data_IF_186097228357
#
_entry.id   IF_186097228357
#
_cell.length_a   1.000
_cell.length_b   1.000
_cell.length_c   1.000
_cell.angle_alpha   90.00
_cell.angle_beta   90.00
_cell.angle_gamma   90.00
#
_symmetry.space_group_name_H-M   'P 1'
#
loop_
_entity.id
_entity.type
_entity.pdbx_description
1 polymer ?
#
# COMPACT_ATOMS: atom_id res chain seq x y z
N UNK A 1 -3.67 -10.43 -7.21
CA UNK A 1 -4.83 -11.20 -6.49
C UNK A 1 -5.29 -11.69 -6.96
N UNK A 2 -5.69 -12.75 -6.36
CA UNK A 2 -6.94 -13.54 -7.26
C UNK A 2 -7.74 -12.66 -8.31
N UNK A 3 -8.40 -13.41 -8.94
CA UNK A 3 -9.03 -12.98 -9.75
C UNK A 3 -10.58 -12.73 -8.81
N UNK A 4 -11.37 -11.72 -9.20
CA UNK A 4 -12.65 -11.35 -8.45
C UNK A 4 -13.48 -12.58 -8.04
N UNK A 5 -13.52 -13.42 -8.99
CA UNK A 5 -14.21 -14.67 -8.83
C UNK A 5 -13.77 -15.75 -8.00
N UNK A 6 -12.47 -15.70 -7.42
CA UNK A 6 -12.19 -16.37 -6.19
C UNK A 6 -12.11 -15.72 -4.87
N UNK A 7 -12.61 -14.79 -4.83
CA UNK A 7 -12.59 -13.60 -3.78
C UNK A 7 -14.31 -12.99 -3.26
N UNK A 8 -15.05 -13.60 -4.05
CA UNK A 8 -16.35 -13.70 -4.11
C UNK A 8 -16.83 -14.93 -2.94
N UNK A 9 -16.12 -16.37 -3.02
CA UNK A 9 -16.39 -17.38 -2.36
C UNK A 9 -15.51 -17.43 -0.86
N UNK A 10 -14.98 -16.44 -0.35
CA UNK A 10 -13.75 -16.25 0.99
C UNK A 10 -14.44 -15.67 1.77
N UNK A 11 -15.55 -15.26 2.13
CA UNK A 11 -16.55 -14.44 3.25
C UNK A 11 -16.28 -15.36 4.22
N UNK A 12 -14.86 -14.90 5.27
CA UNK A 12 -14.92 -15.64 6.56
C UNK A 12 -16.13 -15.79 7.46
N UNK A 13 -16.49 -17.03 7.65
CA UNK A 13 -17.51 -17.38 8.60
C UNK A 13 -17.35 -16.51 9.82
N UNK A 14 -19.00 -16.38 10.53
CA UNK A 14 -18.86 -15.92 11.58
C UNK A 14 -18.04 -16.92 13.05
N UNK A 15 -17.18 -16.06 13.71
CA UNK A 15 -16.72 -16.60 14.68
C UNK A 15 -16.81 -15.81 16.05
N UNK A 16 -16.67 -16.11 17.62
CA UNK A 16 -16.83 -15.25 18.75
C UNK A 16 -16.04 -13.87 18.67
N UNK A 17 -14.97 -14.25 18.07
CA UNK A 17 -14.16 -12.84 18.00
C UNK A 17 -14.55 -11.69 17.07
N UNK A 18 -15.25 -12.33 15.71
CA UNK A 18 -15.70 -11.55 15.22
C UNK A 18 -16.88 -11.58 14.88
N UNK A 19 -17.91 -11.64 15.54
CA UNK A 19 -19.82 -11.76 15.38
C UNK A 19 -20.21 -10.89 13.78
N UNK A 20 -20.19 -11.38 12.85
CA UNK A 20 -20.35 -10.21 12.13
C UNK A 20 -21.81 -9.84 11.64
N UNK A 21 -22.28 -9.20 12.11
CA UNK A 21 -23.60 -8.18 11.97
C UNK A 21 -23.24 -6.83 12.04
N UNK A 22 -23.13 -5.99 11.22
CA UNK A 22 -23.11 -6.79 9.72
C UNK A 22 -21.88 -7.23 9.15
N UNK A 23 -21.90 -8.25 7.73
CA UNK A 23 -20.96 -9.02 7.79
C UNK A 23 -19.93 -8.46 7.09
N UNK A 24 -18.69 -8.86 6.77
CA UNK A 24 -17.34 -8.54 6.68
C UNK A 24 -17.41 -8.69 5.16
N UNK A 25 -17.10 -7.51 4.83
CA UNK A 25 -16.59 -6.99 3.17
C UNK A 25 -15.24 -7.65 2.69
N UNK A 26 -14.41 -7.65 4.00
CA UNK A 26 -12.96 -7.62 3.57
C UNK A 26 -12.69 -8.55 4.38
N UNK A 27 -11.42 -9.38 4.40
CA UNK A 27 -10.54 -10.11 5.49
C UNK A 27 -10.04 -9.51 6.94
N UNK A 28 -9.91 -8.04 6.26
CA UNK A 28 -8.90 -7.51 7.44
C UNK A 28 -10.21 -6.33 8.26
N UNK A 29 -11.07 -5.83 7.95
CA UNK A 29 -12.29 -5.08 8.51
C UNK A 29 -13.89 -5.20 7.71
N UNK A 30 -14.80 -4.50 8.41
CA UNK A 30 -15.74 -4.36 7.92
C UNK A 30 -15.93 -2.86 6.51
N UNK A 31 -16.75 -3.15 5.71
CA UNK A 31 -17.21 -1.92 4.85
C UNK A 31 -16.99 -0.72 5.17
N UNK A 32 -17.53 -0.18 6.24
CA UNK A 32 -17.22 1.01 6.62
C UNK A 32 -16.13 1.44 7.55
N UNK A 33 -14.95 0.68 8.24
CA UNK A 33 -14.20 0.61 8.16
C UNK A 33 -13.14 0.97 7.60
N UNK A 34 -13.18 0.79 5.81
CA UNK A 34 -11.93 0.43 4.37
C UNK A 34 -11.52 2.04 4.31
N UNK A 35 -12.18 2.97 4.94
CA UNK A 35 -11.74 4.32 5.44
C UNK A 35 -10.77 5.05 5.82
N UNK A 36 -11.06 4.12 6.94
CA UNK A 36 -10.59 4.69 8.67
C UNK A 36 -8.53 4.35 8.15
N UNK A 37 -8.11 5.65 9.09
CA UNK A 37 -6.56 6.11 8.46
C UNK A 37 -5.82 4.45 9.55
N UNK A 38 -6.19 4.28 10.38
CA UNK A 38 -5.74 2.64 10.42
C UNK A 38 -5.89 1.19 10.12
N UNK A 39 -6.80 1.16 9.03
CA UNK A 39 -7.23 -0.09 8.37
C UNK A 39 -6.43 0.66 6.52
N UNK A 40 -6.73 2.29 6.39
CA UNK A 40 -6.28 2.65 5.08
C UNK A 40 -5.16 3.83 5.41
N UNK A 41 -3.67 3.64 5.82
CA UNK A 41 -3.06 4.26 5.99
C UNK A 41 -3.44 5.50 4.97
N UNK A 42 -3.06 5.40 3.32
CA UNK A 42 -3.57 6.36 2.83
C UNK A 42 -4.59 7.49 2.83
N UNK A 43 -5.13 7.20 3.74
CA UNK A 43 -6.51 8.58 4.42
C UNK A 43 -5.96 8.86 5.68
N UNK A 44 -4.64 9.02 6.14
CA UNK A 44 -4.57 9.32 6.96
C UNK A 44 -3.81 10.74 6.70
N UNK A 45 -4.32 12.34 7.39
CA UNK A 45 -4.18 13.40 6.86
C UNK A 45 -2.95 13.96 7.75
N UNK A 46 -2.17 13.29 8.60
CA UNK A 46 -1.43 14.00 9.23
C UNK A 46 -0.10 12.65 9.96
N UNK A 47 0.99 13.64 9.18
CA UNK A 47 2.28 12.34 9.31
C UNK A 47 3.14 13.10 9.97
N UNK A 48 3.05 14.40 10.60
CA UNK A 48 4.16 14.99 11.11
C UNK A 48 4.32 14.37 12.18
N UNK A 49 5.75 14.29 12.64
CA UNK A 49 6.43 13.93 13.68
C UNK A 49 6.27 11.79 13.17
N UNK A 50 5.75 11.58 12.34
CA UNK A 50 5.63 9.99 12.42
C UNK A 50 7.82 9.73 11.79
N UNK A 51 8.55 8.43 12.04
CA UNK A 51 9.37 7.80 12.37
C UNK A 51 9.50 7.78 10.90
N UNK A 52 11.41 7.81 10.07
CA UNK A 52 11.67 7.85 9.23
C UNK A 52 11.04 6.83 8.30
N UNK A 53 10.61 7.00 7.03
CA UNK A 53 10.34 5.75 6.47
C UNK A 53 11.00 5.26 5.26
N UNK A 54 11.07 4.02 4.81
CA UNK A 54 11.65 3.40 3.42
C UNK A 54 10.22 2.78 2.68
N UNK A 55 10.27 2.96 1.33
CA UNK A 55 9.39 2.59 0.60
C UNK A 55 10.46 2.00 -0.48
N UNK A 56 9.99 0.22 -0.77
CA UNK A 56 10.85 -0.44 -1.70
C UNK A 56 10.02 -1.22 -2.66
N UNK A 57 9.82 -0.95 -3.56
CA UNK A 57 8.72 -1.33 -4.40
C UNK A 57 8.97 -1.40 -6.09
N UNK A 58 8.78 -2.34 -6.38
CA UNK A 58 8.37 -2.81 -8.39
C UNK A 58 7.40 -1.60 -8.93
N UNK A 59 7.80 -1.48 -10.44
CA UNK A 59 6.70 -1.10 -10.92
C UNK A 59 5.46 -2.15 -11.03
N UNK A 60 4.72 -2.22 -10.09
CA UNK A 60 3.32 -2.75 -9.65
C UNK A 60 2.41 -2.12 -9.41
N UNK A 61 0.97 -2.45 -9.31
CA UNK A 61 -0.21 -2.51 -8.82
C UNK A 61 -0.62 -1.17 -7.78
N UNK A 62 0.55 -1.70 -6.45
CA UNK A 62 0.70 -0.39 -5.63
C UNK A 62 1.90 0.55 -5.42
N UNK A 63 2.45 0.74 -6.66
CA UNK A 63 3.25 1.93 -7.08
C UNK A 63 2.43 3.25 -6.76
N UNK A 64 1.53 3.43 -7.35
CA UNK A 64 0.64 4.67 -7.07
C UNK A 64 0.17 4.87 -5.72
N UNK A 65 -0.31 4.12 -5.07
CA UNK A 65 -0.40 3.95 -3.64
C UNK A 65 0.39 4.93 -2.65
N UNK A 66 1.91 3.91 -2.84
CA UNK A 66 2.84 4.15 -2.05
C UNK A 66 3.78 5.90 -2.82
N UNK A 67 3.36 5.97 -4.04
CA UNK A 67 3.86 6.85 -4.31
C UNK A 67 2.90 8.74 -3.76
N UNK A 68 2.08 8.73 -3.76
CA UNK A 68 0.69 9.08 -2.77
C UNK A 68 1.62 9.36 -1.38
N UNK A 69 1.55 8.20 -0.76
CA UNK A 69 2.07 8.36 0.50
C UNK A 69 3.16 8.73 1.06
N UNK A 70 4.36 8.21 0.02
CA UNK A 70 5.60 8.78 0.13
C UNK A 70 5.66 10.39 -0.40
N UNK A 71 4.88 10.98 -1.17
CA UNK A 71 4.71 11.92 -1.14
C UNK A 71 4.12 13.20 -0.25
N UNK A 72 3.01 12.67 0.34
CA UNK A 72 2.12 13.30 1.56
C UNK A 72 3.40 13.27 2.72
N UNK A 73 3.75 12.01 3.03
CA UNK A 73 4.86 12.11 4.06
C UNK A 73 6.14 13.06 4.13
N UNK A 74 6.79 13.14 2.92
CA UNK A 74 7.80 14.17 2.39
C UNK A 74 7.18 15.49 2.65
N UNK A 75 5.88 16.12 1.83
CA UNK A 75 5.49 17.20 2.30
C UNK A 75 5.27 17.66 3.29
N UNK A 76 4.74 16.82 4.37
CA UNK A 76 5.15 17.06 6.11
C UNK A 76 5.68 16.83 6.80
N UNK A 77 7.19 16.76 6.12
CA UNK A 77 8.52 16.97 6.94
C UNK A 77 9.17 15.47 7.69
N UNK A 78 8.23 14.10 7.27
CA UNK A 78 9.21 12.82 7.25
C UNK A 78 9.86 12.28 6.16
N UNK A 79 11.28 12.26 7.10
CA UNK A 79 12.34 11.55 6.06
C UNK A 79 12.05 10.49 5.14
N UNK A 80 11.67 10.80 4.11
CA UNK A 80 11.20 9.36 3.19
C UNK A 80 12.34 8.82 2.54
N UNK A 81 12.72 7.59 2.32
CA UNK A 81 13.61 7.42 1.40
C UNK A 81 12.73 6.14 0.20
N UNK A 82 12.82 6.50 -0.90
CA UNK A 82 12.19 5.81 -2.21
C UNK A 82 13.35 4.98 -2.89
N UNK A 83 12.67 4.03 -2.94
CA UNK A 83 13.32 2.98 -4.45
C UNK A 83 12.23 2.53 -4.79
N UNK A 84 12.34 2.51 -6.22
CA UNK A 84 11.46 2.03 -7.04
C UNK A 84 12.57 1.26 -8.57
N UNK A 85 12.13 -0.35 -8.11
CA UNK A 85 13.25 -0.87 -9.15
C UNK A 85 12.14 -1.31 -10.43
N UNK A 86 12.59 -1.04 -11.36
CA UNK A 86 12.35 -0.84 -13.15
C UNK A 86 11.81 -2.72 -13.34
N UNK A 87 10.94 -2.81 -13.74
CA UNK A 87 10.04 -3.95 -13.72
C UNK A 87 10.39 -5.31 -12.81
N UNK A 88 10.02 -4.96 -11.77
CA UNK A 88 10.13 -5.57 -10.07
C UNK A 88 8.69 -5.68 -10.34
N UNK A 89 8.16 -7.16 -9.72
CA UNK A 89 6.62 -7.86 -9.37
C UNK A 89 6.91 -7.24 -7.85
N UNK A 90 5.40 -6.78 -7.09
CA UNK A 90 4.74 -7.62 -5.94
C UNK A 90 5.86 -8.06 -5.14
N UNK A 91 6.74 -8.06 -4.27
CA UNK A 91 7.87 -8.73 -3.20
C UNK A 91 8.39 -9.03 -3.97
N UNK A 92 9.31 -9.10 -4.77
CA UNK A 92 10.05 -9.32 -6.03
C UNK A 92 11.24 -9.78 -4.75
N UNK A 93 11.92 -8.82 -4.02
CA UNK A 93 13.19 -8.87 -3.21
C UNK A 93 13.15 -10.71 -2.29
N UNK A 94 11.94 -11.42 -2.24
CA UNK A 94 11.56 -12.83 -1.92
C UNK A 94 11.16 -13.61 -2.75
N UNK A 95 10.76 -13.26 -3.96
CA UNK A 95 9.90 -13.79 -4.86
C UNK A 95 11.58 -14.57 -5.98
N UNK A 96 11.98 -13.00 -6.17
CA UNK A 96 13.26 -13.36 -6.81
C UNK A 96 14.77 -13.39 -6.18
N UNK A 97 14.34 -13.97 -4.68
CA UNK A 97 16.12 -14.28 -4.14
C UNK A 97 17.11 -14.73 -5.18
N UNK A 98 18.66 -14.06 -4.59
CA UNK A 98 19.84 -14.39 -5.64
C UNK A 98 19.58 -13.71 -7.13
N UNK A 99 18.70 -12.81 -7.35
CA UNK A 99 18.76 -11.56 -8.07
C UNK A 99 19.44 -10.47 -7.77
N UNK A 100 19.91 -9.76 -8.71
CA UNK A 100 21.06 -8.31 -8.45
C UNK A 100 19.55 -7.75 -7.70
N UNK A 101 18.65 -7.43 -8.34
CA UNK A 101 17.76 -6.73 -7.76
C UNK A 101 17.24 -6.96 -6.40
N UNK A 102 16.58 -8.61 -6.34
CA UNK A 102 16.93 -8.59 -4.61
C UNK A 102 17.83 -8.38 -3.99
N UNK A 103 18.99 -8.48 -4.06
CA UNK A 103 20.57 -8.50 -3.03
C UNK A 103 20.82 -6.47 -2.85
N UNK A 104 20.22 -6.08 -3.90
CA UNK A 104 20.18 -4.68 -3.87
C UNK A 104 19.01 -4.04 -3.08
N UNK A 105 17.91 -5.03 -3.34
CA UNK A 105 16.78 -4.22 -1.86
C UNK A 105 17.35 -4.56 -0.65
N UNK A 106 17.85 -5.83 -0.51
CA UNK A 106 18.08 -5.84 1.00
C UNK A 106 19.13 -5.52 1.21
N UNK A 107 20.02 -4.72 0.97
CA UNK A 107 21.12 -4.13 1.34
C UNK A 107 20.88 -2.95 1.35
N UNK A 108 19.81 -2.09 0.43
CA UNK A 108 19.22 -0.93 1.21
C UNK A 108 18.03 -0.71 2.34
N UNK A 109 17.29 -2.21 2.43
CA UNK A 109 16.65 -2.33 3.42
C UNK A 109 17.32 -2.38 4.83
N UNK A 110 18.26 -3.35 5.04
CA UNK A 110 19.52 -3.58 5.95
C UNK A 110 20.42 -2.09 6.74
N UNK A 111 20.52 -1.25 5.61
CA UNK A 111 21.21 0.00 5.64
C UNK A 111 20.03 0.83 6.00
N UNK A 112 18.91 1.21 5.53
CA UNK A 112 17.80 1.97 6.43
C UNK A 112 17.53 1.64 7.36
N UNK A 113 17.11 0.20 8.04
CA UNK A 113 17.24 -0.19 9.41
C UNK A 113 17.90 -0.03 10.64
N UNK A 114 19.67 0.08 10.27
CA UNK A 114 20.73 0.36 10.87
C UNK A 114 20.73 1.81 11.26
N UNK A 115 20.34 2.45 9.91
CA UNK A 115 20.76 4.26 10.01
C UNK A 115 19.42 4.93 10.98
N UNK A 116 18.32 3.66 10.64
CA UNK A 116 16.85 4.70 11.71
C UNK A 116 17.04 4.32 13.38
N UNK A 117 17.70 2.63 13.44
CA UNK A 117 18.18 2.61 14.99
C UNK A 117 19.35 3.67 15.40
N UNK A 118 19.97 3.83 14.66
CA UNK A 118 21.37 4.68 14.79
C UNK A 118 20.66 6.31 14.91
N UNK A 119 19.35 6.56 14.87
CA UNK A 119 19.20 8.52 14.51
C UNK A 119 19.73 8.94 13.49
N UNK A 120 20.39 8.18 12.56
CA UNK A 120 21.28 8.80 11.54
C UNK A 120 21.16 8.66 9.86
N UNK A 121 19.22 8.63 9.21
CA UNK A 121 19.09 8.34 8.72
C UNK A 121 18.91 9.67 7.97
N UNK A 122 19.65 10.03 6.64
CA UNK A 122 20.15 10.98 5.61
C UNK A 122 18.69 12.13 5.67
N UNK A 123 18.72 13.17 4.55
CA UNK A 123 18.03 13.83 3.87
C UNK A 123 16.75 12.66 3.43
N UNK A 124 15.47 12.94 2.94
CA UNK A 124 14.75 12.82 1.88
C UNK A 124 15.34 12.53 0.43
N UNK A 125 15.40 11.11 0.06
CA UNK A 125 15.82 10.48 -1.42
C UNK A 125 15.15 10.30 -2.00
N UNK A 126 15.19 9.95 -3.40
CA UNK A 126 14.19 8.95 -4.23
C UNK A 126 15.03 8.89 -5.45
N UNK A 127 15.04 7.39 -5.65
CA UNK A 127 15.41 6.61 -6.61
C UNK A 127 14.99 5.30 -7.46
N UNK A 128 14.94 5.82 -8.27
CA UNK A 128 14.63 4.63 -9.80
C UNK A 128 15.68 3.85 -10.46
N UNK A 129 15.92 2.54 -10.34
CA UNK A 129 16.74 1.53 -10.38
C UNK A 129 16.57 0.63 -11.77
N UNK A 130 17.23 1.00 -12.35
CA UNK A 130 16.74 0.08 -13.69
C UNK A 130 17.10 -1.32 -13.57
N UNK A 131 16.56 -1.83 -14.09
CA UNK A 131 16.63 -3.33 -14.34
C UNK A 131 17.89 -4.25 -14.39
N UNK A 132 18.37 -3.79 -15.68
CA UNK A 132 19.40 -4.42 -16.11
C UNK A 132 20.79 -4.02 -15.37
N UNK A 133 21.23 -3.00 -15.46
CA UNK A 133 22.19 -1.93 -15.41
C UNK A 133 22.45 -2.04 -13.89
N UNK A 134 21.45 -1.65 -12.94
CA UNK A 134 21.66 -1.55 -11.26
C UNK A 134 21.51 0.36 -11.29
N UNK A 135 21.48 0.75 -12.74
CA UNK A 135 21.61 2.42 -13.07
C UNK A 135 21.05 2.81 -11.93
N UNK A 136 21.33 4.08 -11.17
CA UNK A 136 20.51 4.82 -10.50
C UNK A 136 19.52 5.97 -11.00
N UNK A 137 18.90 6.51 -11.30
CA UNK A 137 18.21 7.79 -11.42
C UNK A 137 17.68 8.72 -10.01
N UNK A 138 17.74 10.09 -10.51
CA UNK A 138 17.37 10.33 -9.34
C UNK A 138 15.86 10.91 -9.11
N UNK A 139 15.07 10.72 -8.74
CA UNK A 139 13.57 10.68 -8.33
C UNK A 139 12.84 11.90 -7.09
N UNK A 140 12.53 13.37 -7.70
CA UNK A 140 11.74 14.34 -6.90
C UNK A 140 10.68 13.74 -6.28
N UNK A 141 10.99 13.27 -5.04
CA UNK A 141 9.41 12.99 -3.75
C UNK A 141 8.28 14.15 -4.48
N UNK A 142 8.44 15.25 -4.49
CA UNK A 142 7.49 16.33 -4.82
C UNK A 142 6.67 15.78 -6.07
N UNK A 143 7.14 15.41 -7.18
CA UNK A 143 6.57 15.14 -8.04
C UNK A 143 6.31 13.59 -8.64
N UNK A 144 6.82 12.65 -8.02
CA UNK A 144 6.61 11.11 -7.97
C UNK A 144 5.43 10.47 -8.27
N UNK A 145 4.58 11.16 -7.96
CA UNK A 145 3.15 10.89 -8.71
C UNK A 145 2.10 12.39 -9.32
N UNK A 146 1.66 12.35 -10.58
CA UNK A 146 0.80 13.16 -10.65
C UNK A 146 -0.26 13.03 -10.26
N UNK A 147 -0.71 11.69 -9.11
CA UNK A 147 -2.23 11.79 -8.64
C UNK A 147 -2.00 12.75 -7.92
N UNK A 148 -3.97 13.58 -8.04
CA UNK A 148 -3.73 14.49 -6.81
C UNK A 148 -4.49 13.64 -5.76
N UNK A 149 -4.33 14.48 -4.88
CA UNK A 149 -5.28 14.09 -3.53
C UNK A 149 -6.94 14.21 -3.56
N UNK A 150 -7.34 15.01 -4.38
CA UNK A 150 -8.83 15.25 -4.65
C UNK A 150 -9.32 13.85 -5.54
N UNK A 151 -8.06 13.36 -6.54
CA UNK A 151 -7.93 12.20 -7.37
C UNK A 151 -8.07 10.99 -6.00
N UNK A 152 -7.25 11.18 -5.36
CA UNK A 152 -7.60 9.91 -3.87
C UNK A 152 -8.70 9.76 -3.72
N UNK A 153 -9.07 11.00 -2.92
CA UNK A 153 -10.82 10.79 -1.95
C UNK A 153 -11.93 10.50 -3.23
N UNK A 154 -11.68 10.98 -4.39
CA UNK A 154 -12.57 10.19 -5.36
C UNK A 154 -12.55 8.93 -5.65
N UNK A 155 -11.03 8.67 -6.09
CA UNK A 155 -10.97 7.19 -6.46
C UNK A 155 -11.34 5.82 -5.04
N UNK A 156 -11.35 6.36 -4.01
CA UNK A 156 -11.26 5.40 -2.48
C UNK A 156 -13.00 5.85 -2.08
N UNK A 157 -13.32 6.78 -2.04
CA UNK A 157 -14.79 7.17 -1.60
C UNK A 157 -15.85 6.11 -3.10
N UNK A 158 -15.28 6.32 -4.33
CA UNK A 158 -15.78 5.15 -5.06
C UNK A 158 -15.80 3.98 -5.43
N UNK A 159 -14.36 3.16 -4.67
CA UNK A 159 -14.30 2.25 -4.25
C UNK A 159 -15.15 1.82 -3.30
N UNK A 160 -15.09 2.53 -2.37
CA UNK A 160 -15.98 2.07 -0.86
C UNK A 160 -17.36 1.42 -1.31
N UNK A 161 -18.10 2.30 -2.13
CA UNK A 161 -19.51 2.57 -2.74
C UNK A 161 -19.37 1.47 -3.22
N UNK A 162 -18.40 0.75 -4.23
CA UNK A 162 -18.65 -0.40 -5.21
C UNK A 162 -18.91 -1.41 -3.69
N UNK A 163 -18.02 -1.46 -2.97
CA UNK A 163 -17.70 -2.80 -1.92
C UNK A 163 -19.22 -2.56 -1.04
N UNK A 164 -19.66 -1.58 -0.92
CA UNK A 164 -21.36 -1.12 0.17
C UNK A 164 -22.55 -1.80 -0.80
N UNK A 165 -22.45 -1.42 -2.06
CA UNK A 165 -23.45 -1.69 -2.77
C UNK A 165 -22.99 -3.41 -3.43
N UNK A 166 -22.42 -3.82 -3.54
CA UNK A 166 -22.22 -5.39 -3.63
C UNK A 166 -22.63 -6.03 -2.24
N UNK A 167 -22.14 -5.78 -1.44
CA UNK A 167 -22.42 -6.09 0.32
C UNK A 167 -23.86 -6.18 0.20
N UNK A 168 -24.36 -5.12 0.00
CA UNK A 168 -26.13 -5.16 0.37
C UNK A 168 -26.61 -6.40 -1.07
N UNK A 169 -26.14 -6.33 -2.14
CA UNK A 169 -26.78 -6.96 -3.45
C UNK A 169 -26.34 -8.71 -2.77
N UNK A 170 -25.27 -8.88 -2.39
CA UNK A 170 -25.03 -10.40 -1.40
C UNK A 170 -26.61 -10.63 -0.62
N UNK A 171 -26.51 -9.35 0.73
CA UNK A 171 -27.42 -9.83 1.84
C UNK A 171 -28.87 -9.87 1.83
N UNK A 172 -29.12 -9.24 0.18
CA UNK A 172 -30.35 -9.33 -0.28
C UNK A 172 -31.06 -10.48 -0.92
N UNK A 173 -30.11 -11.41 -1.71
CA UNK A 173 -30.47 -12.69 -2.40
C UNK A 173 -30.43 -14.28 -1.53
N UNK A 174 -30.04 -13.61 0.07
CA UNK A 174 -30.39 -14.57 0.77
C UNK A 174 -31.91 -14.66 1.16
N UNK A 175 -32.78 -14.90 0.58
CA UNK A 175 -33.70 -15.66 1.13
C UNK A 175 -33.58 -16.45 1.83
N UNK A 176 -34.33 -16.71 3.04
CA UNK A 176 -34.51 -17.95 4.22
C UNK A 176 -35.33 -19.18 3.07
N UNK A 177 -34.57 -19.76 3.11
CA UNK A 177 -35.19 -21.09 2.54
C UNK A 177 -36.12 -21.57 3.60
N UNK A 178 -37.55 -21.30 3.60
CA UNK A 178 -38.45 -22.39 3.84
C UNK A 178 -38.09 -24.00 3.89
#
# INVERSE_FOLDING_TARGET
>A
LPPPSVMQHMTPPPCPAWPTDPPRAEIYCEASALLHPLVSPLMAGDWTNAPPVFFSLGEEMLRDEDAVLARRMHAQGVRVRWREFEAMPHVFGMMLDGSKASDAHFDETARFCKEAVEGSVGESDGVFVLAKTLERREVDLKTVTAITDEEVERLTRGAKERIEKKHGEVVGETKPML
#
